data_IF_245734478835
#
_entry.id   IF_245734478835
#
_cell.length_a   1.000
_cell.length_b   1.000
_cell.length_c   1.000
_cell.angle_alpha   90.00
_cell.angle_beta   90.00
_cell.angle_gamma   90.00
#
_symmetry.space_group_name_H-M   'P 1'
#
loop_
_entity.id
_entity.type
_entity.pdbx_description
1 polymer ?
#
# COMPACT_ATOMS: atom_id res chain seq x y z
N UNK A 1 24.47 -18.20 -12.66
CA UNK A 1 25.23 -17.45 -12.31
C UNK A 1 25.40 -16.03 -12.57
N UNK A 2 24.21 -15.02 -12.17
CA UNK A 2 24.54 -13.48 -12.73
C UNK A 2 25.07 -13.21 -11.65
N UNK A 3 26.64 -12.37 -12.02
CA UNK A 3 27.43 -11.93 -11.55
C UNK A 3 27.03 -10.54 -11.14
N UNK A 4 27.12 -10.09 -9.37
CA UNK A 4 26.75 -9.10 -8.86
C UNK A 4 26.90 -7.39 -10.07
N UNK A 5 25.81 -6.82 -10.08
CA UNK A 5 26.15 -5.68 -10.84
C UNK A 5 27.20 -5.05 -10.61
N UNK A 6 28.14 -4.05 -11.32
CA UNK A 6 28.89 -3.84 -10.69
C UNK A 6 28.11 -2.29 -10.57
N UNK A 7 28.50 -1.21 -10.04
CA UNK A 7 27.72 0.26 -9.99
C UNK A 7 27.81 1.08 -11.45
N UNK A 8 28.76 0.65 -12.11
CA UNK A 8 28.89 1.19 -13.39
C UNK A 8 27.70 0.60 -14.48
N UNK A 9 27.71 -0.48 -14.23
CA UNK A 9 26.59 -1.26 -14.68
C UNK A 9 25.04 -1.21 -14.65
N UNK A 10 24.81 -0.15 -13.47
CA UNK A 10 23.57 -0.45 -12.90
C UNK A 10 22.30 0.59 -13.51
N UNK A 11 22.30 1.96 -14.64
CA UNK A 11 21.56 2.26 -15.66
C UNK A 11 21.18 1.62 -16.50
N UNK A 12 19.70 1.53 -16.42
CA UNK A 12 18.59 1.02 -17.18
C UNK A 12 19.10 1.11 -19.01
N UNK A 13 19.06 0.65 -20.10
CA UNK A 13 19.74 0.45 -21.26
C UNK A 13 18.83 1.90 -21.85
N UNK A 14 17.26 2.10 -21.40
CA UNK A 14 16.35 3.04 -22.21
C UNK A 14 15.52 3.06 -20.75
N UNK A 15 15.17 4.32 -20.25
CA UNK A 15 14.14 5.03 -19.08
C UNK A 15 12.59 4.96 -19.72
N UNK A 16 12.67 5.10 -21.04
CA UNK A 16 11.39 5.45 -21.47
C UNK A 16 10.56 4.70 -21.53
N UNK A 17 10.55 2.81 -21.53
CA UNK A 17 9.06 2.20 -21.38
C UNK A 17 8.78 2.65 -20.09
N UNK A 18 9.29 2.23 -18.99
CA UNK A 18 8.50 2.51 -17.81
C UNK A 18 7.97 4.08 -17.25
N UNK A 19 6.56 3.98 -17.45
CA UNK A 19 5.83 5.24 -16.59
C UNK A 19 5.96 4.93 -14.79
N UNK A 20 6.54 6.01 -14.25
CA UNK A 20 6.73 5.90 -12.60
C UNK A 20 5.12 6.15 -12.50
N UNK A 21 4.43 5.82 -11.31
CA UNK A 21 3.86 6.23 -10.86
C UNK A 21 4.02 7.42 -9.74
N UNK A 22 3.23 8.27 -10.11
CA UNK A 22 3.02 9.26 -8.60
C UNK A 22 4.62 10.66 -9.18
N UNK A 23 5.07 10.38 -10.28
CA UNK A 23 6.12 10.89 -11.08
C UNK A 23 6.34 11.80 -11.64
N UNK A 24 6.70 12.88 -12.08
CA UNK A 24 7.18 13.95 -13.19
C UNK A 24 8.38 13.11 -13.92
N UNK A 25 7.42 12.11 -14.88
CA UNK A 25 8.61 11.27 -15.81
C UNK A 25 9.78 11.32 -16.46
N UNK A 26 9.11 13.22 -17.32
CA UNK A 26 10.58 13.73 -18.34
C UNK A 26 11.41 13.91 -17.10
N UNK A 27 10.95 14.95 -15.87
CA UNK A 27 12.14 15.13 -14.75
C UNK A 27 12.93 13.87 -14.23
N UNK A 28 12.11 12.79 -13.95
CA UNK A 28 13.12 11.48 -13.19
C UNK A 28 13.94 11.21 -14.48
N UNK A 29 13.43 11.37 -16.05
CA UNK A 29 14.58 10.37 -16.82
C UNK A 29 15.80 11.91 -16.92
N UNK A 30 15.87 12.90 -16.87
CA UNK A 30 16.36 14.20 -17.16
C UNK A 30 17.58 13.78 -16.14
N UNK A 31 17.22 13.05 -14.88
CA UNK A 31 18.02 13.28 -13.38
C UNK A 31 17.37 12.00 -12.44
N UNK A 32 18.25 10.71 -13.21
CA UNK A 32 17.71 9.47 -12.45
C UNK A 32 18.25 9.49 -11.45
N UNK A 33 17.29 8.94 -9.98
CA UNK A 33 18.13 8.53 -8.64
C UNK A 33 17.60 7.13 -8.57
N UNK A 34 18.92 6.43 -9.06
CA UNK A 34 18.90 4.94 -9.08
C UNK A 34 19.14 4.22 -8.26
N UNK A 35 18.91 3.37 -7.09
CA UNK A 35 18.74 2.95 -5.82
C UNK A 35 19.44 1.48 -7.00
N UNK A 36 20.42 0.69 -6.15
CA UNK A 36 21.09 -0.49 -6.64
C UNK A 36 20.99 -1.86 -5.54
N UNK A 37 21.09 -1.19 -4.36
CA UNK A 37 21.07 -2.47 -3.13
C UNK A 37 20.19 -1.90 -2.28
N UNK A 38 19.93 -2.55 -1.03
CA UNK A 38 19.31 -2.28 0.10
C UNK A 38 20.04 -2.95 1.59
N UNK A 39 19.94 -2.42 2.45
CA UNK A 39 20.43 -3.62 3.57
C UNK A 39 19.79 -2.94 4.91
N UNK A 40 18.95 -3.41 6.21
CA UNK A 40 18.93 -2.99 6.97
C UNK A 40 18.00 -1.45 6.64
N UNK A 41 18.62 -0.35 7.14
CA UNK A 41 17.58 1.33 6.98
C UNK A 41 18.47 1.57 5.65
N UNK A 42 19.61 1.41 4.79
CA UNK A 42 20.01 1.90 4.30
C UNK A 42 19.55 1.46 2.63
N UNK A 43 19.80 2.06 1.41
CA UNK A 43 19.91 2.07 -0.10
C UNK A 43 21.53 2.23 -0.18
N UNK A 44 21.95 1.96 -1.32
CA UNK A 44 23.04 1.98 -2.04
C UNK A 44 22.55 2.93 -3.26
N UNK A 45 22.84 3.68 -3.98
CA UNK A 45 22.65 4.81 -4.96
C UNK A 45 23.86 3.78 -5.91
N UNK A 46 23.43 4.24 -7.07
CA UNK A 46 24.23 3.59 -8.52
C UNK A 46 25.28 4.13 -8.59
N UNK A 47 25.49 5.72 -7.78
CA UNK A 47 26.80 6.26 -7.99
C UNK A 47 27.28 6.62 -6.69
N UNK A 48 27.37 5.10 -5.72
CA UNK A 48 28.24 4.28 -4.75
C UNK A 48 27.69 5.46 -3.57
N UNK A 49 26.55 6.31 -2.89
CA UNK A 49 25.83 6.90 -2.11
C UNK A 49 25.39 6.06 -1.07
N UNK A 50 25.34 5.84 -0.03
CA UNK A 50 24.90 5.18 0.97
C UNK A 50 23.90 6.19 1.29
N UNK A 51 22.45 5.74 1.35
CA UNK A 51 20.87 6.57 1.70
C UNK A 51 20.61 5.98 2.53
N UNK A 52 20.00 7.05 4.07
CA UNK A 52 19.55 6.57 4.99
C UNK A 52 17.75 6.01 4.52
N UNK A 53 17.12 5.17 4.62
CA UNK A 53 15.82 4.87 4.00
C UNK A 53 14.48 5.65 5.30
N UNK A 54 14.67 6.92 5.74
CA UNK A 54 13.96 7.46 6.70
C UNK A 54 12.33 7.20 6.97
N UNK A 55 11.84 6.33 5.37
CA UNK A 55 10.28 5.99 5.31
C UNK A 55 10.67 4.86 5.33
N UNK A 56 11.07 4.09 5.23
CA UNK A 56 10.98 2.35 5.04
C UNK A 56 10.61 2.36 4.00
N UNK A 57 10.71 2.73 2.91
CA UNK A 57 10.62 2.60 1.59
C UNK A 57 9.25 3.49 1.23
N UNK A 58 8.29 2.92 1.14
CA UNK A 58 6.67 3.99 1.10
C UNK A 58 5.90 3.04 2.12
N UNK A 59 6.61 3.64 3.09
CA UNK A 59 6.18 3.26 4.85
C UNK A 59 5.84 1.51 5.11
N UNK A 60 6.36 0.65 4.21
CA UNK A 60 5.84 -0.74 4.36
C UNK A 60 7.48 -1.64 4.73
N UNK A 61 8.36 -1.13 4.54
CA UNK A 61 9.90 -2.05 5.37
C UNK A 61 10.03 -1.86 6.83
N UNK A 62 8.96 -2.82 7.23
CA UNK A 62 9.61 -2.31 8.94
C UNK A 62 10.43 -3.09 9.71
N UNK A 63 10.71 -4.51 8.80
CA UNK A 63 11.54 -5.01 9.41
C UNK A 63 13.34 -4.67 8.97
N UNK A 64 13.48 -4.11 8.19
CA UNK A 64 14.44 -3.12 7.39
C UNK A 64 14.90 -4.25 5.99
N UNK A 65 15.64 -4.13 5.33
CA UNK A 65 15.72 -4.67 3.66
C UNK A 65 16.75 -5.60 4.02
N UNK A 66 16.50 -6.48 3.21
CA UNK A 66 17.00 -7.58 3.19
C UNK A 66 17.14 -8.86 3.87
N UNK A 67 15.94 -8.88 4.77
CA UNK A 67 15.75 -9.64 6.09
C UNK A 67 16.00 -11.20 6.03
N UNK A 68 17.37 -11.85 6.51
CA UNK A 68 17.49 -13.45 6.10
C UNK A 68 16.74 -14.20 5.53
N UNK A 69 15.75 -14.24 6.75
CA UNK A 69 14.75 -15.26 7.14
C UNK A 69 13.65 -15.03 6.51
N UNK A 70 13.01 -13.95 6.05
CA UNK A 70 12.30 -13.68 5.02
C UNK A 70 12.75 -13.91 3.13
N UNK A 71 13.84 -13.43 3.25
CA UNK A 71 14.84 -14.43 1.48
C UNK A 71 14.32 -15.50 1.78
N UNK A 72 14.86 -16.62 3.05
CA UNK A 72 15.13 -18.10 2.84
C UNK A 72 13.89 -18.99 2.86
N UNK A 73 12.91 -17.78 3.12
CA UNK A 73 11.43 -18.63 3.28
C UNK A 73 10.48 -17.91 2.19
N UNK A 74 11.00 -16.90 1.14
CA UNK A 74 10.29 -16.79 -0.12
C UNK A 74 11.28 -17.69 -1.15
N UNK A 75 12.51 -18.38 -1.21
CA UNK A 75 13.15 -19.23 -1.78
C UNK A 75 12.63 -20.30 -1.83
N UNK A 76 12.52 -21.30 -0.09
CA UNK A 76 11.84 -22.27 0.04
C UNK A 76 10.56 -22.46 -0.17
N UNK A 77 9.53 -21.81 -0.55
CA UNK A 77 8.42 -21.72 -0.84
C UNK A 77 8.26 -21.39 -2.41
N UNK A 78 8.83 -20.77 -3.03
CA UNK A 78 9.20 -20.88 -4.69
C UNK A 78 9.47 -22.11 -5.02
N UNK A 79 10.43 -22.55 -4.37
CA UNK A 79 10.77 -24.20 -4.94
C UNK A 79 10.26 -24.96 -4.71
N UNK A 80 9.16 -25.05 -4.20
CA UNK A 80 7.86 -26.13 -3.29
C UNK A 80 6.69 -25.85 -3.98
N UNK A 81 6.46 -24.56 -4.29
CA UNK A 81 4.81 -24.31 -5.06
C UNK A 81 4.75 -22.72 -5.10
N UNK A 82 4.81 -22.08 -6.32
CA UNK A 82 5.20 -20.60 -6.73
C UNK A 82 3.54 -19.79 -6.56
N UNK A 83 2.82 -20.64 -7.20
CA UNK A 83 1.45 -20.47 -7.17
C UNK A 83 0.07 -21.02 -7.20
N UNK A 84 -0.46 -20.98 -6.74
CA UNK A 84 -2.36 -21.62 -6.64
C UNK A 84 -3.43 -21.01 -6.83
N UNK A 85 -4.15 -21.04 -7.44
CA UNK A 85 -5.31 -20.24 -7.54
C UNK A 85 -6.00 -20.20 -6.05
N UNK A 86 -6.76 -19.43 -5.33
CA UNK A 86 -7.67 -19.46 -4.09
C UNK A 86 -8.99 -19.82 -4.63
N UNK A 87 -9.80 -19.92 -5.33
CA UNK A 87 -10.71 -20.39 -6.36
C UNK A 87 -10.94 -21.88 -6.05
N UNK A 88 -11.79 -22.41 -5.17
CA UNK A 88 -12.06 -24.01 -4.69
C UNK A 88 -10.73 -24.75 -4.78
N UNK A 89 -9.52 -23.98 -4.30
CA UNK A 89 -8.28 -25.02 -4.19
C UNK A 89 -7.69 -23.95 -3.17
N UNK A 90 -6.50 -24.52 -3.01
CA UNK A 90 -5.96 -23.88 -1.72
C UNK A 90 -4.69 -24.35 -1.27
N UNK A 91 -3.72 -23.48 -0.32
CA UNK A 91 -2.12 -24.11 0.11
C UNK A 91 -1.84 -23.85 1.55
N UNK A 92 -1.43 -24.81 1.93
CA UNK A 92 -1.63 -24.59 3.87
C UNK A 92 -0.85 -23.40 4.39
N UNK A 93 -0.07 -22.82 3.94
CA UNK A 93 0.35 -21.57 4.19
C UNK A 93 -0.31 -20.27 4.18
N UNK A 94 -1.45 -20.31 3.30
CA UNK A 94 -2.74 -19.42 3.45
C UNK A 94 -3.27 -19.41 4.74
N UNK A 95 -3.54 -20.48 5.38
CA UNK A 95 -4.91 -20.65 6.28
C UNK A 95 -3.62 -20.23 7.65
N UNK A 96 -2.11 -20.89 7.77
CA UNK A 96 -1.63 -20.28 8.72
C UNK A 96 -1.41 -19.25 8.75
N UNK A 97 -1.24 -18.50 7.90
CA UNK A 97 -1.11 -16.83 8.19
C UNK A 97 -2.30 -16.38 8.31
N UNK A 98 -3.28 -17.14 7.75
CA UNK A 98 -4.83 -16.40 8.48
C UNK A 98 -4.61 -16.70 9.92
N UNK A 99 -4.47 -17.84 9.96
CA UNK A 99 -4.75 -17.80 11.98
C UNK A 99 -3.77 -17.38 12.75
N UNK A 100 -2.82 -17.01 12.18
CA UNK A 100 -1.78 -16.15 12.68
C UNK A 100 -2.44 -14.45 12.73
N UNK A 101 -2.45 -14.04 11.57
CA UNK A 101 -3.73 -13.23 11.38
C UNK A 101 -4.64 -12.72 12.63
N UNK A 102 -5.57 -13.32 12.39
CA UNK A 102 -6.89 -13.34 13.72
C UNK A 102 -5.78 -13.63 14.81
N UNK A 103 -4.93 -13.73 15.51
CA UNK A 103 -4.46 -14.09 16.77
C UNK A 103 -3.55 -12.41 17.07
N UNK A 104 -3.53 -11.85 16.04
CA UNK A 104 -3.09 -10.51 16.63
C UNK A 104 -4.11 -9.35 16.18
N UNK A 105 -5.58 -9.82 15.67
CA UNK A 105 -6.51 -8.71 15.38
C UNK A 105 -7.26 -8.66 16.53
N UNK A 106 -7.75 -7.32 16.85
CA UNK A 106 -8.69 -7.19 18.09
C UNK A 106 -9.68 -8.39 17.90
N UNK A 107 -10.70 -8.66 18.97
CA UNK A 107 -11.53 -9.51 19.48
C UNK A 107 -12.45 -9.25 18.50
N UNK A 108 -13.19 -10.32 17.56
CA UNK A 108 -14.15 -10.33 16.57
C UNK A 108 -14.03 -9.95 15.05
N UNK A 109 -12.96 -9.82 14.50
CA UNK A 109 -12.31 -9.38 13.31
C UNK A 109 -10.93 -10.46 12.84
N UNK A 110 -11.76 -11.86 12.85
CA UNK A 110 -10.85 -13.07 12.81
C UNK A 110 -11.30 -13.72 11.12
N UNK A 111 -11.90 -12.90 10.65
CA UNK A 111 -11.87 -13.53 8.66
C UNK A 111 -11.11 -12.63 7.78
N UNK A 112 -10.19 -13.16 7.08
CA UNK A 112 -9.21 -12.79 6.71
C UNK A 112 -9.44 -12.77 4.90
N UNK A 113 -9.56 -11.67 4.55
CA UNK A 113 -9.61 -11.69 2.58
C UNK A 113 -8.38 -11.32 2.38
N UNK A 114 -7.54 -12.18 1.58
CA UNK A 114 -6.14 -11.45 0.55
C UNK A 114 -6.25 -10.76 -0.59
N UNK A 115 -5.36 -9.31 -0.40
CA UNK A 115 -4.99 -9.11 -1.95
C UNK A 115 -3.97 -9.38 -2.07
N UNK A 116 -3.51 -8.29 -3.41
CA UNK A 116 -2.23 -7.59 -3.36
C UNK A 116 -1.50 -6.48 -2.62
N UNK A 117 -2.54 -5.79 -2.59
CA UNK A 117 -1.85 -3.98 -2.47
C UNK A 117 -3.12 -3.50 -1.42
N UNK A 118 -3.16 -2.60 -0.82
CA UNK A 118 -3.71 -1.99 0.15
C UNK A 118 -5.39 -1.32 -0.90
N UNK A 119 -5.15 -1.09 -2.13
CA UNK A 119 -6.02 -0.16 -2.83
C UNK A 119 -7.02 -1.48 -3.32
N UNK A 120 -6.85 -2.76 -3.60
CA UNK A 120 -7.84 -3.74 -3.63
C UNK A 120 -8.51 -4.48 -2.55
N UNK A 121 -7.45 -3.61 -1.41
CA UNK A 121 -8.03 -4.37 0.22
C UNK A 121 -9.05 -3.19 0.56
N UNK A 122 -8.94 -2.18 -0.55
CA UNK A 122 -10.31 -0.84 -0.02
C UNK A 122 -11.25 -1.41 -1.21
N UNK A 123 -10.87 -1.92 -1.95
CA UNK A 123 -12.22 -2.15 -3.33
C UNK A 123 -12.89 -3.37 -2.82
N UNK A 124 -12.18 -4.22 -1.87
CA UNK A 124 -12.73 -5.60 -1.73
C UNK A 124 -14.13 -5.03 -0.10
N UNK A 125 -13.08 -3.77 0.74
CA UNK A 125 -13.72 -3.68 1.68
C UNK A 125 -15.06 -2.60 1.30
N UNK A 126 -14.88 -2.00 0.26
CA UNK A 126 -16.46 -1.03 0.25
C UNK A 126 -17.36 -2.01 -0.33
N UNK A 127 -16.94 -3.38 -1.31
CA UNK A 127 -17.79 -4.20 -1.76
C UNK A 127 -18.62 -5.07 -0.54
N UNK A 128 -17.66 -5.41 0.06
CA UNK A 128 -18.21 -6.19 1.28
C UNK A 128 -19.12 -5.39 1.81
N UNK A 129 -18.86 -4.37 2.46
CA UNK A 129 -19.86 -3.56 3.46
C UNK A 129 -20.96 -2.68 2.56
N UNK A 130 -21.34 -3.13 1.02
CA UNK A 130 -22.62 -2.60 0.29
C UNK A 130 -23.47 -4.17 0.26
N UNK A 131 -22.40 -5.17 0.42
CA UNK A 131 -23.04 -6.28 0.27
C UNK A 131 -23.96 -6.76 1.25
N UNK A 132 -23.11 -6.63 2.61
CA UNK A 132 -23.63 -6.69 3.73
C UNK A 132 -24.74 -6.31 3.82
N UNK A 133 -24.85 -4.98 3.51
CA UNK A 133 -26.49 -4.01 3.86
C UNK A 133 -27.63 -4.65 2.90
N UNK A 134 -26.86 -4.96 1.64
CA UNK A 134 -27.63 -5.51 0.50
C UNK A 134 -28.57 -6.91 1.46
N UNK A 135 -27.59 -7.89 1.35
CA UNK A 135 -28.24 -9.31 1.85
C UNK A 135 -29.09 -9.18 3.41
N UNK A 136 -28.73 -8.33 4.32
CA UNK A 136 -29.75 -8.05 5.56
C UNK A 136 -30.57 -7.60 5.37
N UNK A 137 -31.12 -7.31 3.79
CA UNK A 137 -33.01 -6.39 3.42
C UNK A 137 -32.77 -4.79 3.54
N UNK A 138 -31.48 -4.27 3.84
CA UNK A 138 -31.11 -2.76 4.17
C UNK A 138 -30.73 -2.28 2.72
N UNK A 139 -30.73 -2.80 1.31
CA UNK A 139 -30.58 -2.44 0.40
C UNK A 139 -30.13 -1.16 -0.23
N UNK A 140 -31.14 0.34 0.41
CA UNK A 140 -31.14 1.51 0.41
C UNK A 140 -29.74 2.00 0.78
N UNK A 141 -29.40 1.68 1.79
CA UNK A 141 -27.88 1.63 2.59
C UNK A 141 -26.61 1.61 1.61
N UNK A 142 -26.33 2.61 0.98
CA UNK A 142 -24.99 2.39 -0.23
C UNK A 142 -24.16 4.27 -0.13
N UNK A 143 -24.50 4.98 0.83
CA UNK A 143 -23.50 5.72 0.98
C UNK A 143 -22.17 5.84 1.63
N UNK A 144 -21.25 5.71 1.14
CA UNK A 144 -20.11 5.66 1.88
C UNK A 144 -19.57 6.90 1.82
N UNK A 145 -18.88 6.86 3.14
CA UNK A 145 -17.96 8.12 3.48
C UNK A 145 -16.85 8.31 3.80
N UNK A 146 -15.94 9.02 3.31
CA UNK A 146 -14.67 9.64 3.52
C UNK A 146 -14.63 10.56 4.27
N UNK A 147 -13.46 11.17 4.35
CA UNK A 147 -12.96 12.28 4.80
C UNK A 147 -11.74 13.26 3.78
N UNK A 148 -11.43 14.47 4.22
CA UNK A 148 -10.96 15.29 3.21
C UNK A 148 -9.30 14.97 3.74
N UNK A 149 -8.39 15.21 2.96
CA UNK A 149 -7.05 14.48 2.52
C UNK A 149 -6.88 12.66 3.16
N UNK A 150 -7.67 12.46 3.04
CA UNK A 150 -7.56 10.54 3.49
C UNK A 150 -7.20 10.09 2.35
N UNK A 151 -6.62 9.56 2.31
CA UNK A 151 -5.35 8.29 1.44
C UNK A 151 -6.36 6.59 1.47
N UNK A 152 -6.76 6.12 0.49
CA UNK A 152 -7.45 4.67 0.58
C UNK A 152 -6.48 4.44 -0.47
N UNK A 153 -5.66 4.54 -1.19
CA UNK A 153 -5.26 3.79 -2.32
C UNK A 153 -4.83 4.38 -3.78
N UNK A 154 -5.11 3.60 -4.87
CA UNK A 154 -5.41 4.55 -6.10
C UNK A 154 -6.20 4.25 -7.36
N UNK A 155 -7.05 2.21 -6.45
CA UNK A 155 -7.98 2.00 -7.52
C UNK A 155 -9.41 3.07 -7.17
N UNK A 156 -10.03 2.65 -8.32
CA UNK A 156 -10.92 4.32 -8.59
C UNK A 156 -12.00 3.85 -7.22
N UNK A 157 -12.15 2.80 -6.32
CA UNK A 157 -13.00 3.28 -5.13
C UNK A 157 -12.31 3.72 -4.31
N UNK A 158 -11.42 3.39 -4.16
CA UNK A 158 -9.96 3.82 -3.06
C UNK A 158 -10.02 5.81 -3.25
N UNK A 159 -10.16 5.82 -4.70
CA UNK A 159 -9.70 7.44 -4.53
C UNK A 159 -10.84 7.85 -4.83
N UNK A 160 -12.13 7.48 -4.66
CA UNK A 160 -14.03 8.03 -4.22
C UNK A 160 -13.77 8.50 -2.98
N UNK A 161 -13.19 7.47 -2.02
CA UNK A 161 -13.48 7.90 -0.34
C UNK A 161 -11.95 8.19 0.07
N UNK A 162 -10.83 8.35 -1.09
CA UNK A 162 -10.23 9.29 -0.79
C UNK A 162 -10.61 10.66 -0.59
N UNK A 163 -9.58 11.49 0.01
CA UNK A 163 -9.73 12.83 0.08
C UNK A 163 -8.71 14.10 -0.37
N UNK A 164 -7.96 13.15 -1.07
CA UNK A 164 -6.66 13.95 -1.59
C UNK A 164 -6.88 14.30 -3.12
N UNK A 165 -6.99 15.55 -3.33
CA UNK A 165 -8.27 16.23 -4.83
C UNK A 165 -7.30 15.74 -5.69
N UNK A 166 -6.00 15.78 -6.00
CA UNK A 166 -4.85 15.57 -6.88
C UNK A 166 -4.70 14.13 -7.20
N UNK A 167 -5.67 12.79 -6.68
CA UNK A 167 -5.71 11.64 -7.16
C UNK A 167 -6.96 11.71 -7.77
N UNK A 168 -7.45 12.28 -7.91
CA UNK A 168 -9.22 12.42 -8.35
C UNK A 168 -10.04 13.32 -9.76
N UNK A 169 -8.49 14.74 -9.59
CA UNK A 169 -9.26 15.56 -10.59
C UNK A 169 -8.79 15.91 -12.20
N UNK A 170 -8.44 14.13 -12.40
CA UNK A 170 -8.33 14.06 -14.05
C UNK A 170 -9.02 12.91 -14.05
N UNK A 171 -9.77 12.09 -13.51
CA UNK A 171 -10.92 11.20 -13.28
C UNK A 171 -12.07 11.34 -14.00
N UNK A 172 -12.79 12.82 -13.90
CA UNK A 172 -14.00 12.94 -14.23
C UNK A 172 -15.29 12.43 -12.80
N UNK A 173 -16.21 11.82 -12.88
CA UNK A 173 -17.47 11.29 -11.99
C UNK A 173 -16.70 9.87 -11.70
N UNK A 174 -17.21 9.69 -10.31
CA UNK A 174 -16.18 8.86 -9.59
C UNK A 174 -17.17 8.04 -9.66
N UNK A 175 -17.20 6.62 -8.13
CA UNK A 175 -18.20 5.73 -7.44
C UNK A 175 -19.63 6.86 -6.99
N UNK A 176 -20.99 6.79 -7.22
CA UNK A 176 -21.70 7.51 -6.79
C UNK A 176 -22.28 7.32 -5.54
N UNK A 177 -22.47 8.30 -4.66
CA UNK A 177 -22.86 8.26 -3.46
C UNK A 177 -22.05 8.29 -2.84
N UNK A 178 -20.71 8.74 -2.73
CA UNK A 178 -19.55 9.05 -1.53
C UNK A 178 -19.85 10.43 -1.74
N UNK A 179 -19.58 10.68 -0.03
CA UNK A 179 -19.88 11.99 0.64
C UNK A 179 -18.52 12.32 1.76
N UNK A 180 -18.11 13.38 1.48
CA UNK A 180 -16.35 13.11 2.35
C UNK A 180 -16.89 14.21 3.75
N UNK A 181 -16.70 13.60 5.51
CA UNK A 181 -16.49 14.64 6.25
C UNK A 181 -15.11 15.65 6.23
N UNK A 182 -15.04 17.12 7.01
CA UNK A 182 -14.10 17.58 7.34
C UNK A 182 -12.88 16.58 7.53
N UNK A 183 -11.65 17.36 7.45
CA UNK A 183 -10.35 17.03 8.05
C UNK A 183 -10.46 17.56 9.81
N UNK A 184 -9.74 16.04 10.31
CA UNK A 184 -9.23 16.59 12.00
C UNK A 184 -8.53 17.46 12.39
N UNK A 185 -7.84 17.90 11.35
CA UNK A 185 -7.29 18.92 11.77
C UNK A 185 -7.31 20.11 12.14
N UNK A 186 -7.47 20.79 13.15
CA UNK A 186 -7.31 22.30 13.09
C UNK A 186 -6.05 23.00 14.22
N UNK A 187 -5.69 23.72 13.19
CA UNK A 187 -4.19 24.46 13.56
C UNK A 187 -4.59 25.42 14.73
N UNK A 188 -5.72 25.72 15.21
CA UNK A 188 -6.12 26.67 16.53
C UNK A 188 -5.57 25.53 17.52
N UNK A 189 -6.12 24.48 17.63
CA UNK A 189 -5.93 23.22 19.15
C UNK A 189 -4.92 22.58 18.80
N UNK A 190 -4.10 22.52 17.37
CA UNK A 190 -3.18 21.05 17.87
C UNK A 190 -1.45 22.01 17.21
N UNK A 191 -1.76 23.31 16.65
CA UNK A 191 -0.50 24.25 16.66
C UNK A 191 0.64 23.70 17.67
N UNK A 192 1.64 22.84 16.78
CA UNK A 192 2.54 22.56 17.61
C UNK A 192 2.43 21.42 18.92
N UNK A 193 1.33 20.66 18.76
CA UNK A 193 1.54 19.57 19.64
C UNK A 193 2.60 18.65 19.33
N UNK A 194 3.38 18.36 20.67
CA UNK A 194 4.11 17.20 20.12
C UNK A 194 3.79 15.74 20.81
N UNK A 195 4.10 14.24 20.39
CA UNK A 195 2.82 13.26 20.09
C UNK A 195 1.64 13.66 19.64
N UNK A 196 0.60 13.04 20.26
CA UNK A 196 -0.83 12.72 19.59
C UNK A 196 -1.15 13.69 20.45
N UNK A 197 -1.67 14.85 19.52
CA UNK A 197 -2.84 15.65 20.10
C UNK A 197 -4.00 15.42 20.84
N UNK A 198 -4.15 15.83 22.10
CA UNK A 198 -5.87 15.59 22.78
C UNK A 198 -6.83 16.01 22.10
N UNK A 199 -7.03 17.08 21.06
CA UNK A 199 -8.32 17.29 20.64
C UNK A 199 -8.35 16.69 18.93
N UNK A 200 -9.39 16.52 18.36
CA UNK A 200 -9.40 15.79 17.63
C UNK A 200 -10.05 14.07 17.29
N UNK A 201 -10.57 13.84 18.76
CA UNK A 201 -10.92 12.68 19.11
C UNK A 201 -12.08 12.21 19.32
N UNK A 202 -13.23 13.56 18.21
CA UNK A 202 -14.62 13.47 18.06
C UNK A 202 -15.77 13.22 16.63
#
# INVERSE_FOLDING_TARGET
>A
MNKPLTTAESQPNDLSQFWMPFTSNREFKAAPRMLVSAKGMHYKSHDGRDILDGSAGLWCVNIGHGHPKVVEAVKAQTDTLEFTPSFQFAQPLAFELAQKLAGITPDGMDRIFYTNSGSEAVDTALKIALAYHRIRGEASRTRLIGRARGYHGVGFGGISVGGIPYNRKFYGPLINGVDHLPHTHNLAEQAYSKGQPEWGAH
#
